data_IF_426724438886
#
_entry.id   IF_426724438886
#
_cell.length_a   1.000
_cell.length_b   1.000
_cell.length_c   1.000
_cell.angle_alpha   90.00
_cell.angle_beta   90.00
_cell.angle_gamma   90.00
#
_symmetry.space_group_name_H-M   'P 1'
#
loop_
_entity.id
_entity.type
_entity.pdbx_description
1 polymer ?
#
# COMPACT_ATOMS: atom_id res chain seq x y z
N UNK A 1 16.40 -0.03 0.96
CA UNK A 1 16.01 0.33 0.83
C UNK A 1 15.30 -0.87 0.95
N UNK A 2 14.22 -0.99 2.01
CA UNK A 2 13.73 -2.16 2.36
C UNK A 2 12.16 -1.91 2.05
N UNK A 3 11.80 -2.83 1.13
CA UNK A 3 10.26 -2.76 0.35
C UNK A 3 9.48 -4.00 0.82
N UNK A 4 8.44 -4.02 1.13
CA UNK A 4 7.48 -5.07 0.90
C UNK A 4 6.32 -4.47 0.62
N UNK A 5 5.09 -5.49 0.13
CA UNK A 5 4.02 -5.43 -0.51
C UNK A 5 3.02 -5.14 0.58
N UNK A 6 1.78 -4.14 0.45
CA UNK A 6 1.08 -3.88 1.28
C UNK A 6 0.31 -5.72 1.69
N UNK A 7 0.47 -6.52 0.50
CA UNK A 7 -0.07 -7.84 0.77
C UNK A 7 0.70 -8.93 2.01
N UNK A 8 2.38 -7.97 1.92
CA UNK A 8 3.08 -8.80 2.72
C UNK A 8 3.21 -8.13 4.43
N UNK A 9 2.86 -6.72 4.18
CA UNK A 9 2.48 -6.39 5.45
C UNK A 9 1.03 -6.68 5.78
N UNK A 10 -0.13 -7.12 5.43
CA UNK A 10 -1.05 -7.28 6.11
C UNK A 10 -1.16 -8.80 7.34
N UNK A 11 -1.82 -8.90 7.79
CA UNK A 11 -1.46 -10.13 8.92
C UNK A 11 -0.10 -9.80 10.05
N UNK A 12 0.52 -8.62 9.84
CA UNK A 12 1.61 -8.28 10.70
C UNK A 12 1.17 -8.09 12.37
N UNK A 13 1.59 -8.76 13.12
CA UNK A 13 1.01 -8.35 14.60
C UNK A 13 1.82 -7.02 14.90
N UNK A 14 1.18 -6.31 15.52
CA UNK A 14 0.98 -4.96 16.23
C UNK A 14 1.38 -5.45 17.63
N UNK A 15 2.55 -4.97 18.38
CA UNK A 15 2.70 -5.10 19.43
C UNK A 15 2.88 -3.66 20.16
N UNK A 16 2.85 -3.66 21.54
CA UNK A 16 3.55 -2.60 22.32
C UNK A 16 5.00 -2.84 22.68
N UNK A 17 5.55 -1.70 22.97
CA UNK A 17 7.12 -1.56 23.63
C UNK A 17 6.45 -1.86 25.13
N UNK A 18 5.60 -0.59 25.08
CA UNK A 18 5.10 -0.39 26.84
C UNK A 18 5.34 -2.14 27.71
N UNK A 19 4.15 -3.07 27.16
CA UNK A 19 4.19 -4.02 27.63
C UNK A 19 4.34 -5.60 26.77
N UNK A 20 4.56 -5.49 25.57
CA UNK A 20 4.67 -6.37 24.70
C UNK A 20 3.44 -7.02 24.35
N UNK A 21 1.88 -6.21 24.55
CA UNK A 21 0.80 -6.92 24.31
C UNK A 21 0.78 -6.96 22.71
N UNK A 22 0.15 -7.83 21.77
CA UNK A 22 -0.86 -7.88 20.76
C UNK A 22 -1.96 -7.59 20.27
N UNK A 23 -1.71 -6.39 20.04
CA UNK A 23 -3.45 -5.60 19.71
C UNK A 23 -4.07 -6.02 18.83
N UNK A 24 -3.51 -6.81 17.85
CA UNK A 24 -3.97 -7.03 16.55
C UNK A 24 -3.20 -7.04 15.60
N UNK A 25 -3.60 -7.21 14.67
CA UNK A 25 -2.98 -7.26 13.23
C UNK A 25 -2.75 -6.12 12.13
N UNK A 26 -2.30 -5.81 11.09
CA UNK A 26 -2.41 -5.24 10.19
C UNK A 26 -3.56 -5.55 9.40
N UNK A 27 -4.26 -4.46 8.73
CA UNK A 27 -5.34 -5.22 7.83
C UNK A 27 -4.87 -4.52 6.37
N UNK A 28 -4.36 -3.43 6.33
CA UNK A 28 -4.81 -2.63 4.85
C UNK A 28 -4.02 -1.70 5.20
N UNK A 29 -3.42 -1.08 4.24
CA UNK A 29 -1.99 0.77 4.20
C UNK A 29 -2.98 1.50 3.41
N UNK A 30 -2.59 2.30 3.85
CA UNK A 30 -3.42 3.57 3.68
C UNK A 30 -2.34 4.70 3.43
N UNK A 31 -2.03 5.47 2.34
CA UNK A 31 -1.36 6.44 1.63
C UNK A 31 -2.01 7.58 1.08
N UNK A 32 -1.31 8.39 0.79
CA UNK A 32 -1.67 10.05 0.59
C UNK A 32 -1.11 9.90 -1.19
N UNK A 33 -2.30 10.03 -2.07
CA UNK A 33 -2.23 9.77 -3.27
C UNK A 33 -1.13 10.92 -3.93
N UNK A 34 -1.17 11.93 -3.50
CA UNK A 34 -0.39 13.11 -3.86
C UNK A 34 1.00 12.88 -3.51
N UNK A 35 1.26 12.72 -2.32
CA UNK A 35 2.83 12.54 -1.81
C UNK A 35 3.33 11.18 -2.11
N UNK A 36 2.94 10.19 -2.03
CA UNK A 36 3.09 8.75 -1.43
C UNK A 36 3.32 8.84 -0.18
N UNK A 37 2.96 9.22 0.63
CA UNK A 37 3.32 9.32 2.07
C UNK A 37 2.56 8.04 2.29
N UNK A 38 2.86 7.01 3.26
CA UNK A 38 1.92 6.60 4.09
C UNK A 38 1.14 7.31 4.99
N UNK A 39 0.16 7.20 5.11
CA UNK A 39 -0.97 8.19 6.11
C UNK A 39 -0.79 7.30 7.46
N UNK A 40 -1.07 5.66 7.25
CA UNK A 40 -1.19 5.00 8.03
C UNK A 40 -1.80 3.44 8.24
N UNK A 41 -2.13 2.92 8.81
CA UNK A 41 -2.70 1.03 8.78
C UNK A 41 -3.57 1.46 9.63
N UNK A 42 -4.51 0.02 8.69
CA UNK A 42 -6.03 -0.01 9.65
C UNK A 42 -5.78 -0.96 10.13
N UNK A 43 -5.85 -1.52 11.00
CA UNK A 43 -5.74 -2.80 12.11
C UNK A 43 -7.10 -3.20 12.18
N UNK A 44 -6.54 -4.66 12.40
CA UNK A 44 -8.13 -5.79 13.03
C UNK A 44 -7.44 -6.50 14.18
N UNK A 45 -8.30 -5.29 15.34
CA UNK A 45 -7.94 -6.31 16.83
C UNK A 45 -8.62 -7.16 16.76
N UNK A 46 -9.46 -8.30 15.73
CA UNK A 46 -9.63 -9.58 15.74
C UNK A 46 -11.09 -9.23 16.80
N UNK A 47 -12.09 -10.17 16.63
CA UNK A 47 -13.45 -10.62 16.75
C UNK A 47 -14.60 -10.51 15.67
N UNK A 48 -15.68 -11.09 15.51
CA UNK A 48 -16.70 -10.74 14.96
C UNK A 48 -17.12 -9.75 14.88
N UNK A 49 -17.01 -8.80 16.16
CA UNK A 49 -17.77 -7.38 15.72
C UNK A 49 -16.78 -5.73 16.01
N UNK A 50 -15.71 -6.52 15.63
CA UNK A 50 -14.66 -5.86 16.19
C UNK A 50 -14.62 -4.33 14.83
N UNK A 51 -14.63 -3.17 14.99
CA UNK A 51 -14.34 -2.19 14.08
C UNK A 51 -12.96 -1.87 13.89
N UNK A 52 -12.37 -1.70 12.52
CA UNK A 52 -10.84 -1.35 12.44
C UNK A 52 -10.82 -0.25 13.49
N UNK A 53 -9.18 -0.18 13.29
CA UNK A 53 -8.87 1.27 14.17
C UNK A 53 -7.74 1.52 13.32
N UNK A 54 -7.21 2.84 13.61
CA UNK A 54 -6.52 3.12 12.72
C UNK A 54 -4.66 3.74 13.17
N UNK A 55 -3.90 3.50 12.71
CA UNK A 55 -2.49 3.98 13.16
C UNK A 55 -1.97 4.70 12.58
N UNK A 56 -1.69 6.11 12.54
CA UNK A 56 -1.21 6.58 12.04
C UNK A 56 0.25 6.65 12.25
N UNK A 57 1.21 7.32 11.05
CA UNK A 57 2.16 6.36 10.40
C UNK A 57 3.15 7.18 11.60
N UNK A 58 2.96 8.26 12.16
CA UNK A 58 4.01 9.37 12.63
C UNK A 58 3.93 8.20 14.23
N UNK A 59 3.35 7.61 14.39
CA UNK A 59 3.16 6.66 15.64
C UNK A 59 4.05 5.31 15.53
N UNK A 60 4.17 4.71 15.09
CA UNK A 60 4.67 3.57 14.16
C UNK A 60 6.47 4.10 14.35
N UNK A 61 6.68 2.93 15.90
CA UNK A 61 7.96 2.85 16.35
C UNK A 61 8.73 1.98 15.51
N UNK A 62 8.49 1.07 15.25
CA UNK A 62 9.54 0.11 14.29
C UNK A 62 8.68 -1.00 13.20
N UNK A 63 8.97 -1.09 11.66
CA UNK A 63 8.34 -2.32 11.26
C UNK A 63 9.21 -3.05 10.44
N UNK A 64 8.82 -4.27 11.23
CA UNK A 64 10.37 -5.16 10.75
C UNK A 64 10.06 -6.04 10.34
N UNK A 65 10.31 -7.35 10.01
CA UNK A 65 9.61 -8.73 8.86
C UNK A 65 8.99 -9.21 10.07
N UNK A 66 8.70 -9.20 11.40
CA UNK A 66 7.69 -10.04 11.90
C UNK A 66 6.44 -9.29 12.88
N UNK A 67 6.72 -7.99 13.29
CA UNK A 67 5.40 -6.77 13.78
C UNK A 67 5.98 -5.59 13.20
N UNK A 68 5.08 -4.91 13.51
CA UNK A 68 4.72 -3.53 13.78
C UNK A 68 4.97 -3.25 15.25
N UNK A 69 5.58 -2.20 15.42
CA UNK A 69 5.93 -1.65 17.10
C UNK A 69 5.09 0.01 17.42
N UNK A 70 4.32 -0.18 18.37
CA UNK A 70 3.96 0.87 18.64
C UNK A 70 4.25 1.27 20.26
N UNK A 71 4.22 2.54 20.52
CA UNK A 71 4.57 2.70 22.50
C UNK A 71 3.48 2.46 23.20
N UNK A 72 2.04 2.41 22.82
CA UNK A 72 1.01 1.65 23.99
C UNK A 72 -0.50 2.09 23.34
N UNK A 73 -1.01 1.11 23.82
CA UNK A 73 -2.33 1.03 22.72
C UNK A 73 -3.56 2.43 22.73
N UNK A 74 -3.09 3.40 23.72
CA UNK A 74 -3.54 5.06 22.80
C UNK A 74 -3.09 4.95 21.86
N UNK A 75 -2.27 4.82 21.17
CA UNK A 75 -1.89 5.26 19.69
C UNK A 75 -2.89 4.28 18.44
N UNK A 76 -3.76 3.59 19.24
CA UNK A 76 -4.98 3.31 18.37
C UNK A 76 -6.04 4.03 18.07
N UNK A 77 -6.53 4.16 17.18
CA UNK A 77 -7.57 5.51 16.83
C UNK A 77 -8.56 4.82 16.43
N UNK A 78 -10.16 5.17 16.50
CA UNK A 78 -10.94 4.80 15.37
C UNK A 78 -10.29 5.07 13.82
N UNK A 79 -10.99 4.10 13.36
CA UNK A 79 -10.94 4.47 11.95
C UNK A 79 -11.89 4.97 11.44
N UNK A 80 -11.77 6.31 10.56
CA UNK A 80 -12.60 7.57 9.99
C UNK A 80 -12.77 7.56 8.74
N UNK A 81 -13.58 7.83 7.92
CA UNK A 81 -13.65 7.71 6.85
C UNK A 81 -12.16 8.26 5.96
N UNK A 82 -11.50 7.90 5.14
CA UNK A 82 -10.30 8.18 4.31
C UNK A 82 -10.56 9.59 3.77
N UNK A 83 -9.67 11.00 3.45
CA UNK A 83 -9.83 12.25 3.20
C UNK A 83 -9.65 11.65 1.78
N UNK A 84 -10.19 12.48 0.78
CA UNK A 84 -9.97 13.04 -0.66
C UNK A 84 -9.04 12.26 -1.38
N UNK A 85 -7.46 12.83 -0.15
CA UNK A 85 -6.03 12.86 -0.92
C UNK A 85 -5.79 10.96 -0.31
N UNK A 86 -6.17 10.39 0.71
CA UNK A 86 -5.67 8.90 1.07
C UNK A 86 -6.53 7.64 0.73
N UNK A 87 -6.01 6.74 0.29
CA UNK A 87 -6.55 5.57 -0.53
C UNK A 87 -5.37 4.76 0.20
N UNK A 88 -6.50 3.67 0.64
CA UNK A 88 -6.54 2.17 0.99
C UNK A 88 -5.93 1.23 0.27
N UNK A 89 -4.63 0.57 0.53
CA UNK A 89 -4.16 -0.38 -0.86
C UNK A 89 -5.00 -1.09 -1.34
N UNK A 90 -6.33 -2.00 -0.63
CA UNK A 90 -7.33 -3.14 -1.23
C UNK A 90 -7.94 -2.68 -2.05
N UNK A 91 -8.37 -1.11 -2.05
CA UNK A 91 -9.51 -0.48 -3.16
C UNK A 91 -9.00 -0.45 -4.36
N UNK A 92 -7.54 -0.27 -3.95
CA UNK A 92 -6.57 -0.15 -5.92
C UNK A 92 -6.69 -1.52 -6.84
N UNK A 93 -6.76 -2.50 -5.93
CA UNK A 93 -6.60 -4.00 -6.42
C UNK A 93 -7.81 -4.13 -7.50
N UNK A 94 -7.14 -4.73 -8.70
CA UNK A 94 -8.30 -4.39 -9.63
C UNK A 94 -8.36 -3.51 -11.06
N UNK A 95 -8.07 -2.58 -10.47
CA UNK A 95 -8.55 -0.82 -11.30
C UNK A 95 -7.55 -0.78 -12.28
N UNK A 96 -8.16 -0.65 -13.59
CA UNK A 96 -7.39 -1.01 -14.35
C UNK A 96 -6.35 0.66 -14.66
N UNK A 97 -5.39 0.37 -15.39
CA UNK A 97 -4.26 1.61 -15.66
C UNK A 97 -4.57 1.34 -17.03
N UNK A 98 -4.63 2.83 -17.33
CA UNK A 98 -4.46 3.44 -18.82
C UNK A 98 -3.84 4.97 -18.79
N UNK A 99 -2.84 4.50 -20.46
CA UNK A 99 -2.81 6.13 -20.70
C UNK A 99 -3.33 7.11 -21.10
N UNK A 100 -3.24 8.44 -21.78
CA UNK A 100 -3.86 9.53 -22.41
C UNK A 100 -4.33 9.35 -23.92
N UNK A 101 -3.39 8.46 -24.09
CA UNK A 101 -4.50 7.31 -25.58
C UNK A 101 -5.60 6.52 -25.35
N UNK A 102 -6.07 6.64 -24.04
CA UNK A 102 -7.07 5.16 -23.43
C UNK A 102 -6.27 4.07 -23.83
N UNK A 103 -5.11 3.56 -24.51
CA UNK A 103 -5.10 2.27 -23.79
C UNK A 103 -4.76 1.38 -22.44
N UNK A 104 -5.49 0.34 -22.29
CA UNK A 104 -5.16 -0.35 -20.95
C UNK A 104 -3.62 -0.66 -20.98
N UNK A 105 -3.32 -0.84 -20.13
CA UNK A 105 -1.74 -1.03 -19.95
C UNK A 105 -1.15 -2.43 -18.81
N UNK A 106 -2.49 -2.34 -17.94
CA UNK A 106 -2.57 -3.71 -17.02
C UNK A 106 -3.42 -2.90 -16.13
N UNK A 107 -3.01 -3.60 -14.99
CA UNK A 107 -4.58 -3.51 -13.29
C UNK A 107 -3.46 -3.43 -12.43
N UNK A 108 -3.72 -2.50 -11.74
CA UNK A 108 -3.22 -2.98 -10.09
C UNK A 108 -3.02 -4.24 -9.85
N UNK A 109 -2.09 -4.94 -9.15
CA UNK A 109 -2.08 -6.24 -8.27
C UNK A 109 -1.88 -5.72 -6.75
N UNK A 110 -1.14 -4.76 -6.39
CA UNK A 110 -0.49 -4.66 -5.22
C UNK A 110 0.40 -3.12 -4.78
N UNK A 111 0.64 -2.51 -3.57
CA UNK A 111 1.64 -1.24 -3.87
C UNK A 111 2.96 -1.78 -3.22
N UNK A 112 3.86 -1.21 -3.51
CA UNK A 112 4.97 -1.19 -2.17
C UNK A 112 5.28 -0.60 -1.74
N UNK A 113 5.68 -0.69 -0.65
CA UNK A 113 5.97 0.26 0.72
C UNK A 113 7.54 0.06 1.56
N UNK A 114 7.75 1.11 1.11
CA UNK A 114 9.35 1.24 1.97
C UNK A 114 9.32 0.97 3.07
N UNK A 115 9.41 0.33 4.01
CA UNK A 115 9.08 -0.02 5.39
C UNK A 115 10.17 0.76 6.27
N UNK A 116 11.18 1.58 5.78
CA UNK A 116 12.09 2.76 6.30
C UNK A 116 11.96 4.13 6.14
N UNK A 117 10.72 4.47 5.20
CA UNK A 117 10.74 5.83 5.34
C UNK A 117 9.38 5.94 5.18
N UNK A 118 8.63 4.69 5.04
CA UNK A 118 7.12 4.84 5.30
C UNK A 118 6.28 5.87 3.73
N UNK A 119 6.80 4.76 2.57
CA UNK A 119 6.46 6.02 1.02
C UNK A 119 6.19 4.48 0.14
N UNK A 120 5.39 5.47 -0.91
CA UNK A 120 4.92 4.15 -1.55
C UNK A 120 5.32 4.60 -2.76
N UNK A 121 6.29 3.84 -3.04
CA UNK A 121 7.13 4.22 -4.79
C UNK A 121 7.03 3.76 -5.60
N UNK A 122 6.32 2.84 -5.71
CA UNK A 122 5.49 2.23 -6.73
C UNK A 122 4.41 1.38 -6.53
N UNK A 123 3.56 1.18 -7.65
CA UNK A 123 3.15 0.09 -8.08
C UNK A 123 3.23 -1.01 -8.57
N UNK A 124 2.79 -2.28 -7.78
CA UNK A 124 2.78 -3.18 -9.02
C UNK A 124 1.31 -3.65 -9.80
N UNK A 125 1.55 -4.36 -10.59
CA UNK A 125 0.85 -4.42 -12.06
C UNK A 125 0.51 -5.61 -12.91
N UNK A 126 -0.15 -6.54 -13.16
CA UNK A 126 -0.67 -7.56 -14.07
C UNK A 126 -1.26 -6.69 -15.36
N UNK A 127 0.41 -7.28 -16.49
CA UNK A 127 -0.03 -6.78 -17.84
C UNK A 127 -1.06 -7.83 -18.77
N UNK A 128 -0.22 -8.65 -18.33
CA UNK A 128 -0.94 -9.87 -19.24
C UNK A 128 -0.58 -11.38 -19.11
N UNK A 129 -0.77 -12.34 -19.89
CA UNK A 129 -1.01 -13.65 -19.52
C UNK A 129 0.15 -14.40 -19.34
N UNK A 130 1.38 -13.98 -19.83
CA UNK A 130 2.48 -14.85 -20.06
C UNK A 130 3.97 -14.19 -19.50
N UNK A 131 3.89 -12.72 -19.48
CA UNK A 131 4.87 -11.90 -19.32
C UNK A 131 5.35 -12.14 -18.19
N UNK A 132 4.35 -12.15 -17.34
CA UNK A 132 4.76 -11.70 -15.45
C UNK A 132 5.67 -12.80 -14.73
N UNK A 133 5.43 -13.87 -15.28
CA UNK A 133 5.31 -15.42 -14.78
C UNK A 133 7.21 -15.67 -14.86
N UNK A 134 7.60 -14.79 -16.17
CA UNK A 134 9.36 -15.01 -16.72
C UNK A 134 10.01 -13.70 -15.83
N UNK A 135 9.32 -13.06 -15.63
CA UNK A 135 10.31 -10.86 -15.31
C UNK A 135 9.41 -10.58 -14.51
N UNK A 136 8.70 -11.45 -13.35
CA UNK A 136 8.27 -10.76 -12.49
C UNK A 136 7.07 -9.71 -12.79
N UNK A 137 6.27 -8.89 -11.90
CA UNK A 137 5.87 -8.41 -11.95
C UNK A 137 6.07 -6.39 -12.52
N UNK A 138 5.91 -5.82 -13.49
CA UNK A 138 5.66 -4.60 -13.50
C UNK A 138 5.75 -3.38 -12.58
N UNK A 139 6.51 -2.37 -12.75
CA UNK A 139 6.31 -1.41 -11.42
C UNK A 139 6.02 0.12 -12.57
N UNK A 140 5.19 0.33 -11.48
CA UNK A 140 4.44 1.75 -11.68
C UNK A 140 4.79 2.72 -10.86
N UNK A 141 5.77 3.32 -10.95
CA UNK A 141 6.44 4.74 -10.34
C UNK A 141 5.17 5.60 -10.07
N UNK A 142 5.45 5.82 -8.30
CA UNK A 142 3.76 6.60 -8.32
C UNK A 142 4.24 8.05 -8.94
N UNK A 143 5.05 8.29 -9.28
CA UNK A 143 5.31 9.91 -9.90
C UNK A 143 5.06 9.65 -11.07
N UNK A 144 4.31 8.68 -12.14
CA UNK A 144 4.27 8.66 -13.50
C UNK A 144 2.84 8.73 -13.14
N UNK A 145 1.94 8.24 -11.97
CA UNK A 145 0.03 8.07 -12.25
C UNK A 145 -0.09 9.67 -11.90
N UNK A 146 -1.09 10.19 -13.00
CA UNK A 146 -1.52 11.04 -12.91
C UNK A 146 -2.77 11.71 -12.65
N UNK A 147 -3.10 10.25 -12.33
CA UNK A 147 -4.66 10.62 -11.88
C UNK A 147 -4.99 9.25 -11.31
N UNK A 148 -5.53 9.37 -9.96
CA UNK A 148 -5.93 8.02 -9.70
C UNK A 148 -7.44 7.99 -9.64
N UNK A 149 -8.91 7.82 -10.14
CA UNK A 149 -9.58 7.92 -10.13
C UNK A 149 -10.64 6.81 -9.11
N UNK A 150 -11.86 6.97 -9.10
CA UNK A 150 -12.54 5.88 -8.70
C UNK A 150 -13.04 4.06 -9.61
N UNK A 151 -12.53 4.60 -10.71
CA UNK A 151 -12.40 3.46 -11.38
C UNK A 151 -11.34 3.27 -12.26
N UNK A 152 -10.53 3.69 -12.52
CA UNK A 152 -9.00 3.75 -13.22
C UNK A 152 -8.13 5.00 -12.83
N UNK A 153 -6.88 4.08 -13.10
CA UNK A 153 -5.91 4.96 -13.02
C UNK A 153 -5.07 5.62 -14.21
N UNK A 154 -4.77 6.74 -14.31
CA UNK A 154 -4.49 7.71 -15.53
C UNK A 154 -2.84 7.74 -15.33
N UNK A 155 -1.75 7.39 -16.41
CA UNK A 155 -0.79 7.36 -16.26
C UNK A 155 0.07 8.28 -17.60
N UNK A 156 1.21 8.44 -17.65
CA UNK A 156 1.86 9.62 -18.28
C UNK A 156 1.81 8.73 -19.54
N UNK A 157 1.84 9.14 -21.43
CA UNK A 157 2.45 8.09 -22.33
C UNK A 157 3.72 7.99 -22.39
N UNK A 158 4.76 8.44 -21.61
CA UNK A 158 6.14 7.84 -21.06
C UNK A 158 6.16 6.43 -20.41
N UNK A 159 5.32 5.93 -19.73
CA UNK A 159 5.54 4.67 -19.06
C UNK A 159 4.54 3.98 -19.93
N UNK A 160 5.88 3.05 -19.88
CA UNK A 160 5.97 1.53 -20.50
C UNK A 160 6.21 0.14 -19.68
N UNK A 161 5.08 -0.48 -19.61
CA UNK A 161 5.48 -1.25 -18.32
C UNK A 161 6.26 -2.67 -18.94
N UNK A 162 6.43 -2.32 -20.10
CA UNK A 162 7.60 -3.84 -20.35
C UNK A 162 9.08 -3.24 -20.05
N UNK A 163 9.40 -2.08 -20.25
CA UNK A 163 10.80 -1.46 -19.56
C UNK A 163 11.09 -1.36 -18.04
N UNK A 164 9.72 -1.35 -17.40
CA UNK A 164 10.44 -1.22 -16.07
C UNK A 164 10.54 -2.33 -15.28
N UNK A 165 10.47 -3.91 -16.01
CA UNK A 165 11.08 -4.82 -14.92
C UNK A 165 13.21 -4.92 -15.17
N UNK A 166 13.25 -3.50 -16.30
CA UNK A 166 14.93 -3.64 -16.40
C UNK A 166 15.62 -3.12 -15.45
N UNK A 167 15.09 -2.21 -14.16
CA UNK A 167 15.57 -2.19 -13.49
C UNK A 167 15.11 -2.38 -11.95
N UNK A 168 16.15 -3.70 -11.91
CA UNK A 168 16.20 -3.79 -10.42
C UNK A 168 17.61 -3.57 -9.87
#
# INVERSE_FOLDING_TARGET
MAVKTARELAGLAIVTLAGGERLGRIADVVFQATTGAVAGFLVDRGGMFSKPKFLASGLVQGLGADALTITAEEALTEASSTTMDEIAAKTLEGRPILNQAGTILGKVTDIAVDTETLRVPYLLLATGLLDNALHGKPQLPLSLVQTIGADSLIVSNDYDPKSSNSHV
#
